data_IF_828106785319
#
_entry.id   IF_828106785319
#
_cell.length_a   1.000
_cell.length_b   1.000
_cell.length_c   1.000
_cell.angle_alpha   90.00
_cell.angle_beta   90.00
_cell.angle_gamma   90.00
#
_symmetry.space_group_name_H-M   'P 1'
#
loop_
_entity.id
_entity.type
_entity.pdbx_description
1 polymer ?
#
# COMPACT_ATOMS: atom_id res chain seq x y z
N UNK A 1 -31.64 10.97 -11.82
CA UNK A 1 -32.50 10.93 -9.92
C UNK A 1 -34.23 11.39 -10.38
N UNK A 2 -35.36 10.68 -9.78
CA UNK A 2 -36.82 10.78 -9.94
C UNK A 2 -36.54 12.55 -9.03
N UNK A 3 -37.64 13.12 -9.00
CA UNK A 3 -37.76 14.58 -7.81
C UNK A 3 -38.54 13.39 -6.67
N UNK A 4 -38.85 12.14 -6.34
CA UNK A 4 -39.22 12.05 -5.72
C UNK A 4 -38.04 11.32 -4.77
N UNK A 5 -37.01 10.68 -5.22
CA UNK A 5 -35.79 10.07 -4.93
C UNK A 5 -34.66 11.60 -4.19
N UNK A 6 -34.65 12.70 -4.89
CA UNK A 6 -34.12 13.55 -4.79
C UNK A 6 -34.52 14.01 -2.84
N UNK A 7 -36.18 14.39 -2.99
CA UNK A 7 -36.82 14.88 -1.75
C UNK A 7 -36.85 14.07 -0.32
N UNK A 8 -36.50 12.66 -0.79
CA UNK A 8 -36.31 11.71 -0.01
C UNK A 8 -34.94 11.93 0.67
N UNK A 9 -33.67 11.64 -0.01
CA UNK A 9 -32.44 12.19 0.42
C UNK A 9 -32.29 13.31 1.04
N UNK A 10 -32.73 14.35 0.95
CA UNK A 10 -33.11 15.85 1.31
C UNK A 10 -33.46 15.41 2.86
N UNK A 11 -34.47 14.86 3.01
CA UNK A 11 -34.99 14.61 3.98
C UNK A 11 -34.19 13.82 5.41
N UNK A 12 -33.62 12.53 4.27
CA UNK A 12 -32.92 11.66 5.17
C UNK A 12 -31.45 12.30 5.80
N UNK A 13 -31.21 13.56 5.06
CA UNK A 13 -29.77 14.48 5.50
C UNK A 13 -30.31 15.11 6.84
N UNK A 14 -31.20 15.64 6.28
CA UNK A 14 -31.88 17.18 7.21
C UNK A 14 -31.81 15.97 8.67
N UNK A 15 -33.25 14.90 8.85
CA UNK A 15 -33.03 14.24 10.06
C UNK A 15 -31.49 13.80 10.60
N UNK A 16 -30.69 13.24 9.77
CA UNK A 16 -28.97 12.96 10.48
C UNK A 16 -28.85 13.80 11.39
N UNK A 17 -28.47 15.08 10.76
CA UNK A 17 -28.23 16.60 11.10
C UNK A 17 -28.73 16.60 12.32
N UNK A 18 -30.46 16.75 12.55
CA UNK A 18 -30.82 16.95 14.13
C UNK A 18 -30.67 15.73 14.69
N UNK A 19 -30.47 14.32 14.67
CA UNK A 19 -29.90 13.57 15.52
C UNK A 19 -28.71 13.60 16.02
N UNK A 20 -27.65 13.64 15.33
CA UNK A 20 -26.01 14.80 15.45
C UNK A 20 -26.20 15.56 16.37
N UNK A 21 -27.20 16.65 16.65
CA UNK A 21 -27.16 17.62 17.44
C UNK A 21 -28.16 17.68 18.46
N UNK A 22 -27.95 16.05 18.68
CA UNK A 22 -29.44 15.64 20.20
C UNK A 22 -30.39 15.48 19.89
N UNK A 23 -30.89 16.19 19.40
CA UNK A 23 -32.36 15.75 18.74
C UNK A 23 -32.84 14.65 19.17
N UNK A 24 -34.43 13.77 19.91
CA UNK A 24 -34.48 12.62 20.07
C UNK A 24 -35.37 12.28 18.41
N UNK A 25 -35.61 10.94 18.37
CA UNK A 25 -35.87 10.67 17.19
C UNK A 25 -36.91 11.34 16.87
N UNK A 26 -38.44 11.15 17.70
CA UNK A 26 -39.87 11.62 17.71
C UNK A 26 -39.41 12.76 17.36
N UNK A 27 -38.95 13.61 18.07
CA UNK A 27 -38.77 14.91 17.57
C UNK A 27 -37.76 15.07 15.68
N UNK A 28 -36.88 14.48 15.72
CA UNK A 28 -36.36 14.72 14.24
C UNK A 28 -37.65 14.37 13.13
N UNK A 29 -38.42 13.04 13.38
CA UNK A 29 -39.46 12.65 13.06
C UNK A 29 -40.27 13.68 12.21
N UNK A 30 -41.11 14.35 13.56
CA UNK A 30 -41.68 15.45 13.18
C UNK A 30 -41.42 16.58 12.66
N UNK A 31 -40.48 17.02 12.92
CA UNK A 31 -39.72 18.14 12.47
C UNK A 31 -39.58 18.13 10.72
N UNK A 32 -38.89 16.85 10.14
CA UNK A 32 -38.48 16.15 9.10
C UNK A 32 -39.88 15.80 8.34
N UNK A 33 -40.69 15.99 8.85
CA UNK A 33 -42.46 15.63 7.73
C UNK A 33 -42.73 14.09 8.02
N UNK A 34 -41.97 13.32 8.63
CA UNK A 34 -41.86 11.71 8.18
C UNK A 34 -42.98 11.29 9.06
N UNK A 35 -44.12 10.95 8.41
CA UNK A 35 -45.41 10.65 8.88
C UNK A 35 -44.89 9.27 9.55
N UNK A 36 -44.19 8.30 10.22
CA UNK A 36 -43.99 7.47 10.29
C UNK A 36 -42.93 7.03 11.35
N UNK A 37 -43.00 6.86 12.69
CA UNK A 37 -41.74 6.84 13.54
C UNK A 37 -40.90 5.34 13.01
N UNK A 38 -41.28 4.49 12.92
CA UNK A 38 -41.00 3.00 12.48
C UNK A 38 -39.95 3.06 10.97
N UNK A 39 -40.43 4.30 10.38
CA UNK A 39 -39.61 4.18 8.84
C UNK A 39 -38.44 4.93 9.33
N UNK A 40 -38.53 6.18 9.83
CA UNK A 40 -37.68 6.74 10.21
C UNK A 40 -36.50 6.13 10.93
N UNK A 41 -36.65 5.06 11.73
CA UNK A 41 -35.83 3.78 12.62
C UNK A 41 -35.42 2.82 11.28
N UNK A 42 -36.19 2.29 10.85
CA UNK A 42 -35.95 1.28 9.61
C UNK A 42 -35.02 1.87 8.67
N UNK A 43 -34.65 3.03 8.36
CA UNK A 43 -34.29 3.84 7.33
C UNK A 43 -32.41 3.92 8.13
N UNK A 44 -32.74 4.22 9.71
CA UNK A 44 -31.36 4.48 10.46
C UNK A 44 -30.66 3.27 10.51
N UNK A 45 -31.47 1.98 10.87
CA UNK A 45 -30.77 0.58 10.59
C UNK A 45 -30.50 -0.12 9.55
N UNK A 46 -31.26 0.18 8.46
CA UNK A 46 -30.65 0.26 7.19
C UNK A 46 -29.34 0.92 6.39
N UNK A 47 -29.47 2.21 6.63
CA UNK A 47 -27.86 2.96 6.68
C UNK A 47 -26.92 2.39 7.72
N UNK A 48 -26.92 1.63 9.16
CA UNK A 48 -26.10 1.25 9.57
C UNK A 48 -25.27 -0.08 8.81
N UNK A 49 -26.54 -1.07 8.40
CA UNK A 49 -26.22 -2.20 7.87
C UNK A 49 -25.50 -1.94 6.56
N UNK A 50 -25.94 -0.96 5.73
CA UNK A 50 -24.52 -0.34 4.19
C UNK A 50 -23.49 0.02 4.69
N UNK A 51 -23.18 0.65 5.81
CA UNK A 51 -22.09 1.66 6.03
C UNK A 51 -21.37 0.09 6.32
N UNK A 52 -21.56 -1.11 7.32
CA UNK A 52 -20.57 -2.04 7.65
C UNK A 52 -20.55 -2.68 6.41
N UNK A 53 -21.14 -2.74 5.81
CA UNK A 53 -20.94 -3.83 4.26
C UNK A 53 -20.17 -2.83 3.56
N UNK A 54 -20.12 -2.02 3.32
CA UNK A 54 -19.27 -0.91 2.41
C UNK A 54 -17.69 -0.81 3.62
N UNK A 55 -17.65 -0.86 4.71
CA UNK A 55 -16.77 -0.70 5.62
C UNK A 55 -15.73 -1.90 5.22
N UNK A 56 -16.53 -3.12 5.62
CA UNK A 56 -15.92 -4.44 5.49
C UNK A 56 -15.50 -4.92 3.79
N UNK A 57 -15.88 -3.99 3.41
CA UNK A 57 -15.64 -4.09 1.46
C UNK A 57 -14.47 -3.26 1.08
N UNK A 58 -14.01 -2.45 1.74
CA UNK A 58 -13.02 -1.34 2.05
C UNK A 58 -12.05 -2.15 2.83
N UNK A 59 -12.15 -2.63 4.04
CA UNK A 59 -11.02 -3.79 4.43
C UNK A 59 -10.39 -4.65 3.78
N UNK A 60 -11.37 -5.55 3.28
CA UNK A 60 -11.31 -6.76 1.94
C UNK A 60 -10.02 -6.16 1.28
N UNK A 61 -10.89 -5.19 0.35
CA UNK A 61 -10.05 -4.32 -0.81
C UNK A 61 -8.46 -4.04 -0.48
N UNK A 62 -8.26 -3.36 0.65
CA UNK A 62 -7.34 -2.90 1.15
C UNK A 62 -6.29 -3.71 1.92
N UNK A 63 -6.67 -4.61 2.65
CA UNK A 63 -5.83 -6.17 2.80
C UNK A 63 -5.40 -6.65 1.36
N UNK A 64 -6.26 -6.80 0.01
CA UNK A 64 -5.60 -7.22 -1.15
C UNK A 64 -4.67 -6.25 -1.72
N UNK A 65 -4.30 -5.29 -1.12
CA UNK A 65 -3.54 -3.86 -1.90
C UNK A 65 -2.20 -4.00 -1.04
N UNK A 66 -2.29 -4.19 0.05
CA UNK A 66 -1.41 -4.63 1.39
C UNK A 66 -1.15 -5.58 1.56
N UNK A 67 -0.41 -6.83 0.74
CA UNK A 67 -0.01 -7.73 0.63
C UNK A 67 0.58 -8.04 2.31
N UNK A 68 0.60 -8.74 2.94
CA UNK A 68 1.17 -9.17 3.80
C UNK A 68 2.24 -9.48 3.96
N UNK A 69 3.33 -8.84 4.03
CA UNK A 69 4.76 -9.26 3.34
C UNK A 69 5.80 -8.11 3.06
N UNK A 70 5.30 -6.41 2.55
CA UNK A 70 5.62 -5.42 1.74
C UNK A 70 6.50 -4.46 3.40
N UNK A 71 6.10 -4.95 4.64
CA UNK A 71 6.72 -4.59 6.21
C UNK A 71 8.09 -4.34 6.90
N UNK A 72 9.08 -5.08 6.32
CA UNK A 72 10.32 -5.11 6.82
C UNK A 72 11.20 -5.18 5.82
N UNK A 73 11.74 -3.90 5.55
CA UNK A 73 12.76 -3.44 4.17
C UNK A 73 13.49 -4.80 4.66
N UNK A 74 14.07 -5.67 3.68
CA UNK A 74 15.33 -6.81 3.67
C UNK A 74 16.02 -5.63 4.16
N UNK A 75 17.25 -5.79 4.85
CA UNK A 75 18.38 -4.77 4.86
C UNK A 75 18.54 -4.75 3.72
N UNK A 76 19.05 -3.94 2.90
CA UNK A 76 19.67 -3.68 1.37
C UNK A 76 20.87 -4.72 1.37
N UNK A 77 21.18 -5.49 0.21
CA UNK A 77 21.99 -6.60 0.16
C UNK A 77 23.42 -5.87 0.56
N UNK A 78 24.29 -6.64 1.30
CA UNK A 78 25.72 -5.87 1.51
C UNK A 78 26.61 -5.85 -0.01
N UNK A 79 26.28 -6.94 -0.75
CA UNK A 79 26.82 -6.73 -2.28
C UNK A 79 25.54 -6.69 -3.40
N UNK A 80 25.96 -6.81 -4.31
CA UNK A 80 25.36 -6.39 -5.63
C UNK A 80 26.28 -6.61 -6.88
N UNK A 81 25.99 -7.25 -7.31
CA UNK A 81 26.47 -7.47 -9.62
C UNK A 81 25.96 -6.85 -10.35
N UNK A 82 26.71 -5.85 -10.89
CA UNK A 82 25.92 -5.60 -12.09
C UNK A 82 25.84 -6.27 -13.39
N UNK A 83 25.18 -6.26 -14.10
CA UNK A 83 24.82 -7.04 -15.54
C UNK A 83 25.08 -5.98 -16.63
N UNK A 84 25.52 -6.37 -17.80
CA UNK A 84 25.94 -5.49 -18.91
C UNK A 84 24.39 -5.56 -19.91
N UNK A 85 24.20 -4.99 -20.55
CA UNK A 85 23.17 -4.58 -21.52
C UNK A 85 22.88 -5.38 -22.72
N UNK A 86 23.27 -6.48 -22.72
CA UNK A 86 23.26 -7.13 -23.80
C UNK A 86 22.26 -8.00 -23.89
N UNK A 87 22.11 -8.97 -25.02
CA UNK A 87 21.01 -10.02 -24.89
C UNK A 87 20.92 -11.13 -24.01
N UNK A 88 22.78 -11.84 -23.87
CA UNK A 88 23.32 -12.48 -23.30
C UNK A 88 23.62 -11.42 -21.39
N UNK A 89 23.45 -12.02 -20.61
CA UNK A 89 23.43 -10.78 -19.53
C UNK A 89 24.63 -11.42 -19.11
N UNK A 90 25.66 -10.67 -18.51
CA UNK A 90 26.98 -11.23 -17.95
C UNK A 90 27.27 -10.31 -17.16
N UNK A 91 28.07 -10.48 -15.91
CA UNK A 91 28.49 -9.94 -14.74
C UNK A 91 29.79 -9.00 -15.01
N UNK A 92 29.39 -7.56 -15.14
CA UNK A 92 30.63 -6.85 -15.33
C UNK A 92 31.50 -5.93 -13.92
N UNK A 93 30.91 -5.91 -13.21
CA UNK A 93 30.87 -5.53 -11.93
C UNK A 93 30.58 -5.85 -10.91
N UNK A 94 31.21 -6.31 -9.49
CA UNK A 94 30.51 -6.16 -8.17
C UNK A 94 31.12 -4.89 -7.20
N UNK A 95 29.58 -4.64 -6.63
CA UNK A 95 29.61 -3.08 -5.99
C UNK A 95 28.96 -4.15 -4.28
N UNK A 96 29.34 -2.78 -3.66
CA UNK A 96 28.51 -3.00 -2.14
C UNK A 96 27.39 -2.55 -2.34
N UNK A 97 26.75 -2.94 -1.40
CA UNK A 97 25.36 -2.31 -1.46
C UNK A 97 25.00 -1.04 -1.68
N UNK A 98 25.58 0.01 -0.67
CA UNK A 98 25.58 1.32 -0.98
C UNK A 98 26.20 1.79 -1.76
N UNK A 99 26.93 1.60 -2.86
CA UNK A 99 27.59 2.02 -3.77
C UNK A 99 26.41 2.77 -4.71
N UNK A 100 26.95 4.26 -4.74
CA UNK A 100 25.86 4.79 -5.90
C UNK A 100 26.33 4.83 -7.12
N UNK A 101 27.28 4.31 -7.90
CA UNK A 101 27.86 3.82 -8.99
C UNK A 101 26.90 2.28 -9.16
N UNK A 102 27.06 1.38 -8.42
CA UNK A 102 25.87 0.61 -8.14
C UNK A 102 24.56 1.07 -7.73
N UNK A 103 24.19 2.18 -8.18
CA UNK A 103 22.50 1.97 -8.44
C UNK A 103 22.15 2.44 -9.76
N UNK A 104 23.18 1.42 -10.66
CA UNK A 104 22.21 1.69 -11.85
C UNK A 104 21.26 0.44 -12.88
N UNK A 105 20.73 0.82 -13.39
CA UNK A 105 19.52 -0.50 -13.48
C UNK A 105 20.38 -1.89 -14.18
N UNK A 106 19.76 -3.03 -13.65
CA UNK A 106 20.63 -4.37 -13.63
C UNK A 106 21.51 -4.65 -12.62
N UNK A 107 21.07 -4.50 -11.21
CA UNK A 107 21.44 -4.59 -10.40
C UNK A 107 21.25 -6.54 -9.63
N UNK A 108 21.87 -6.92 -9.31
CA UNK A 108 21.62 -8.48 -8.56
C UNK A 108 21.96 -8.67 -7.58
N UNK A 109 21.10 -8.55 -6.51
CA UNK A 109 21.83 -8.78 -4.91
C UNK A 109 22.83 -9.92 -5.19
N UNK A 110 23.73 -10.04 -4.62
CA UNK A 110 24.11 -11.12 -4.34
C UNK A 110 24.97 -11.80 -2.93
N UNK A 111 24.91 -12.99 -2.60
CA UNK A 111 25.44 -13.11 -1.04
C UNK A 111 27.08 -13.07 -1.05
N UNK A 112 27.67 -12.50 0.20
CA UNK A 112 29.30 -12.93 0.28
C UNK A 112 29.63 -13.91 -0.49
N UNK A 113 28.85 -15.16 -0.76
CA UNK A 113 29.59 -16.29 -1.64
C UNK A 113 29.69 -16.00 -2.87
N UNK A 114 28.60 -15.50 -3.61
CA UNK A 114 28.29 -15.18 -4.86
C UNK A 114 29.66 -14.09 -5.38
N UNK A 115 29.77 -13.49 -4.56
CA UNK A 115 30.96 -12.36 -4.45
C UNK A 115 32.27 -12.85 -4.77
N UNK A 116 32.21 -14.21 -4.11
CA UNK A 116 33.80 -14.25 -3.67
C UNK A 116 33.78 -14.98 -5.09
N UNK A 117 32.82 -16.31 -5.86
CA UNK A 117 32.78 -16.63 -6.79
C UNK A 117 32.89 -15.27 -8.06
N UNK A 118 31.94 -14.92 -8.01
CA UNK A 118 32.64 -13.53 -9.26
C UNK A 118 33.73 -12.91 -9.19
N UNK A 119 34.37 -12.58 -8.60
CA UNK A 119 35.42 -11.58 -8.32
C UNK A 119 36.45 -13.10 -8.85
N UNK A 120 36.48 -14.33 -8.44
CA UNK A 120 37.57 -15.41 -8.43
C UNK A 120 37.17 -15.91 -10.43
N UNK A 121 36.31 -15.82 -10.49
CA UNK A 121 35.84 -15.66 -12.07
C UNK A 121 35.89 -14.75 -12.82
N UNK A 122 36.54 -13.58 -12.67
CA UNK A 122 37.39 -12.82 -13.02
C UNK A 122 36.42 -10.94 -13.14
N UNK A 123 35.52 -11.28 -12.72
CA UNK A 123 34.49 -10.03 -12.65
C UNK A 123 35.43 -9.11 -11.68
N UNK A 124 35.31 -7.76 -12.60
CA UNK A 124 36.11 -6.96 -12.28
C UNK A 124 35.43 -5.97 -10.39
N UNK A 125 36.09 -6.11 -9.45
CA UNK A 125 35.82 -5.02 -8.35
C UNK A 125 35.59 -3.67 -8.64
N UNK A 126 34.63 -3.05 -8.63
CA UNK A 126 33.93 -1.46 -8.16
C UNK A 126 35.19 -0.72 -8.21
N UNK A 127 35.72 0.05 -8.97
CA UNK A 127 37.25 1.37 -8.84
C UNK A 127 36.81 2.19 -7.54
N UNK A 128 35.30 2.13 -7.23
CA UNK A 128 34.75 3.43 -6.34
C UNK A 128 34.44 2.75 -4.88
N UNK A 129 34.08 1.88 -5.00
CA UNK A 129 33.87 1.59 -3.44
C UNK A 129 34.19 0.07 -3.27
N UNK A 130 35.82 -0.21 -4.20
CA UNK A 130 36.56 -1.08 -3.75
C UNK A 130 36.17 -2.51 -2.81
N UNK A 131 35.02 -3.35 -3.37
CA UNK A 131 34.44 -4.44 -2.70
C UNK A 131 35.70 -5.44 -2.53
N UNK A 132 36.36 -5.35 -3.31
CA UNK A 132 37.38 -6.72 -2.77
C UNK A 132 38.54 -6.66 -1.46
N UNK A 133 38.77 -5.25 -0.95
CA UNK A 133 39.02 -4.76 -0.01
C UNK A 133 38.48 -5.33 1.66
N UNK A 134 37.43 -5.04 1.60
CA UNK A 134 36.59 -5.63 2.62
C UNK A 134 36.38 -7.49 2.66
N UNK A 135 37.06 -7.84 1.21
CA UNK A 135 36.86 -9.19 1.59
C UNK A 135 38.16 -9.65 1.95
N UNK A 136 39.28 -9.10 1.86
CA UNK A 136 40.55 -9.42 2.42
C UNK A 136 40.95 -10.24 1.21
N UNK A 137 40.52 -9.73 -0.20
CA UNK A 137 40.85 -10.71 -1.26
C UNK A 137 41.77 -9.62 -1.80
N UNK A 138 43.24 -10.09 -1.88
CA UNK A 138 44.42 -8.78 -2.37
C UNK A 138 44.93 -9.74 -3.67
#
# INVERSE_FOLDING_TARGET
MSSHQWRTTLRIHHALGHLTNGMSVTDTAMACGWSNLPHLQATVTYLRLQLDRVQQRVTEVEHWHDPPGLGVPLPPPDWTVQMNVSADPRPVAVHHGECTAGRRPRLRPVPRQGVNEALTAGVEPCALCRPDRELQLD
#
